data_IF_748504501358
#
_entry.id   IF_748504501358
#
_cell.length_a   1.000
_cell.length_b   1.000
_cell.length_c   1.000
_cell.angle_alpha   90.00
_cell.angle_beta   90.00
_cell.angle_gamma   90.00
#
_symmetry.space_group_name_H-M   'P 1'
#
loop_
_entity.id
_entity.type
_entity.pdbx_description
1 polymer ?
#
# COMPACT_ATOMS: atom_id res chain seq x y z
N UNK A 1 -7.23 -5.15 25.14
CA UNK A 1 -8.16 -5.69 24.30
C UNK A 1 -7.50 -5.69 23.02
N UNK A 2 -7.45 -7.32 22.61
CA UNK A 2 -6.42 -7.26 21.18
C UNK A 2 -7.87 -7.27 19.86
N UNK A 3 -7.37 -6.25 19.08
CA UNK A 3 -8.27 -5.82 17.89
C UNK A 3 -8.10 -7.08 16.70
N UNK A 4 -8.58 -8.32 16.86
CA UNK A 4 -8.40 -9.14 15.74
C UNK A 4 -9.52 -8.47 14.39
N UNK A 5 -8.76 -8.37 13.52
CA UNK A 5 -9.58 -7.77 12.20
C UNK A 5 -10.48 -9.15 11.72
N UNK A 6 -11.82 -9.11 11.52
CA UNK A 6 -12.29 -9.56 10.58
C UNK A 6 -12.10 -9.64 8.87
N UNK A 7 -11.60 -8.32 8.53
CA UNK A 7 -11.19 -8.42 6.75
C UNK A 7 -10.18 -7.52 6.67
N UNK A 8 -9.39 -7.97 5.54
CA UNK A 8 -8.40 -7.14 4.74
C UNK A 8 -9.10 -5.42 4.93
N UNK A 9 -10.32 -5.58 3.97
CA UNK A 9 -11.03 -3.96 4.27
C UNK A 9 -10.99 -3.49 5.07
N UNK A 10 -11.70 -3.45 6.42
CA UNK A 10 -11.43 -3.56 7.70
C UNK A 10 -10.31 -2.68 8.27
N UNK A 11 -9.29 -3.51 7.94
CA UNK A 11 -7.89 -3.43 8.15
C UNK A 11 -7.39 -1.64 7.24
N UNK A 12 -7.66 -2.32 5.66
CA UNK A 12 -7.47 -1.52 5.30
C UNK A 12 -7.88 0.55 5.49
N UNK A 13 -8.88 0.36 6.27
CA UNK A 13 -9.93 1.64 6.33
C UNK A 13 -9.20 2.47 7.68
N UNK A 14 -8.79 1.15 8.64
CA UNK A 14 -8.15 1.78 10.13
C UNK A 14 -6.59 2.57 9.48
N UNK A 15 -5.72 1.68 8.80
CA UNK A 15 -4.77 2.55 8.31
C UNK A 15 -4.56 3.58 6.93
N UNK A 16 -6.13 3.35 6.50
CA UNK A 16 -6.28 5.00 5.46
C UNK A 16 -5.21 5.91 5.99
N UNK A 17 -5.49 6.71 7.44
CA UNK A 17 -4.96 8.01 8.08
C UNK A 17 -3.30 7.88 7.51
N UNK A 18 -2.74 6.63 7.69
CA UNK A 18 -1.13 6.27 7.26
C UNK A 18 -0.81 5.98 5.69
N UNK A 19 -1.87 5.37 5.42
CA UNK A 19 -1.45 5.68 3.90
C UNK A 19 -1.45 6.74 3.03
N UNK A 20 -2.71 7.53 3.41
CA UNK A 20 -2.82 8.86 2.95
C UNK A 20 -1.67 10.00 2.90
N UNK A 21 -0.97 9.38 4.63
CA UNK A 21 0.30 10.41 5.07
C UNK A 21 1.91 10.11 4.02
N UNK A 22 1.17 8.87 3.67
CA UNK A 22 2.33 8.19 3.18
C UNK A 22 2.28 8.19 1.51
N UNK A 23 1.43 8.67 1.09
CA UNK A 23 1.08 9.11 -0.42
C UNK A 23 1.21 10.15 -0.66
N UNK A 24 0.80 11.54 0.69
CA UNK A 24 0.94 12.56 0.32
C UNK A 24 2.53 13.51 0.64
N UNK A 25 3.36 12.20 1.58
CA UNK A 25 4.47 12.35 1.49
C UNK A 25 5.71 12.33 -0.09
N UNK A 26 5.18 11.02 -0.55
CA UNK A 26 5.25 10.63 -2.37
C UNK A 26 4.99 11.17 -2.69
N UNK A 27 3.74 12.22 -3.35
CA UNK A 27 3.66 13.60 -3.82
C UNK A 27 4.35 14.00 -3.74
N UNK A 28 4.64 15.13 -2.58
CA UNK A 28 5.84 15.95 -1.91
C UNK A 28 6.83 15.73 -2.75
N UNK A 29 7.60 14.34 -2.82
CA UNK A 29 8.50 14.28 -3.38
C UNK A 29 9.03 13.69 -4.54
N UNK A 30 7.85 13.85 -5.53
CA UNK A 30 7.70 14.14 -7.08
C UNK A 30 6.73 13.03 -7.69
N UNK A 31 6.75 11.97 -6.73
CA UNK A 31 5.70 10.29 -6.91
C UNK A 31 4.39 10.50 -6.84
N UNK A 32 4.25 11.63 -7.58
CA UNK A 32 2.87 11.98 -7.55
C UNK A 32 2.08 10.94 -8.44
N UNK A 33 2.17 9.80 -9.23
CA UNK A 33 1.49 8.84 -9.88
C UNK A 33 1.20 7.93 -8.60
N UNK A 34 1.81 7.62 -7.67
CA UNK A 34 1.44 6.49 -6.36
C UNK A 34 0.17 7.02 -5.41
N UNK A 35 -0.46 5.97 -5.64
CA UNK A 35 -1.62 6.17 -4.79
C UNK A 35 -1.71 5.27 -3.42
N UNK A 36 -2.76 5.71 -2.61
CA UNK A 36 -2.65 5.01 -1.01
C UNK A 36 -3.16 3.52 -1.69
N UNK A 37 -3.83 3.46 -2.44
CA UNK A 37 -3.68 1.17 -3.19
C UNK A 37 -2.76 0.94 -3.62
N UNK A 38 -1.65 1.65 -4.08
CA UNK A 38 -0.34 1.02 -5.12
C UNK A 38 0.72 1.02 -3.47
N UNK A 39 0.32 1.64 -2.04
CA UNK A 39 1.32 1.43 -1.13
C UNK A 39 1.11 0.03 -0.56
N UNK A 40 -0.26 -0.06 -0.20
CA UNK A 40 -1.13 -0.84 0.36
C UNK A 40 -0.34 -2.26 -0.43
N UNK A 41 -0.59 -2.63 -1.88
CA UNK A 41 -0.28 -3.82 -2.46
C UNK A 41 1.05 -3.73 -2.65
N UNK A 42 1.82 -2.62 -2.61
CA UNK A 42 2.96 -3.10 -2.88
C UNK A 42 3.57 -3.99 -1.14
N UNK A 43 2.76 -3.16 -0.05
CA UNK A 43 3.40 -4.23 0.93
C UNK A 43 3.10 -5.47 1.54
N UNK A 44 1.47 -5.64 1.01
CA UNK A 44 0.79 -6.90 0.78
C UNK A 44 1.85 -7.98 -0.14
N UNK A 45 1.98 -7.59 -1.42
CA UNK A 45 2.94 -8.83 -2.13
C UNK A 45 4.54 -8.71 -1.92
N UNK A 46 4.99 -7.76 -0.98
CA UNK A 46 6.34 -7.63 -0.82
C UNK A 46 6.73 -7.71 0.53
N UNK A 47 6.24 -7.54 1.85
CA UNK A 47 6.52 -7.59 3.32
C UNK A 47 5.61 -8.66 3.97
N UNK A 48 4.03 -8.10 3.55
CA UNK A 48 3.46 -9.09 4.35
C UNK A 48 2.73 -10.23 3.70
N UNK A 49 3.17 -11.13 2.82
CA UNK A 49 3.08 -11.64 1.72
C UNK A 49 3.27 -13.48 2.71
N UNK A 50 3.76 -13.37 3.58
CA UNK A 50 4.84 -14.20 4.47
C UNK A 50 4.72 -13.78 6.13
N UNK A 51 3.52 -12.52 6.30
CA UNK A 51 3.89 -12.57 7.83
C UNK A 51 2.57 -12.57 8.81
N UNK A 52 2.64 -13.00 9.46
CA UNK A 52 2.04 -13.63 10.98
C UNK A 52 2.11 -12.65 11.99
N UNK A 53 0.62 -12.41 12.58
CA UNK A 53 0.42 -11.62 14.13
C UNK A 53 0.89 -10.75 13.71
N UNK A 54 0.64 -10.18 12.48
CA UNK A 54 1.16 -8.41 12.32
C UNK A 54 0.45 -7.57 13.24
N UNK A 55 0.58 -6.77 14.30
CA UNK A 55 0.08 -6.09 15.03
C UNK A 55 -0.33 -4.69 13.93
N UNK A 56 -1.31 -3.46 14.11
CA UNK A 56 -1.72 -2.33 13.56
C UNK A 56 -0.85 -1.66 13.53
N UNK A 57 0.40 -1.50 14.56
CA UNK A 57 1.10 -0.78 15.06
C UNK A 57 2.18 -0.72 14.50
N UNK A 58 2.70 -2.27 14.01
CA UNK A 58 3.49 -3.11 13.00
C UNK A 58 3.25 -2.41 11.61
N UNK A 59 2.06 -2.75 11.05
CA UNK A 59 1.47 -2.14 9.79
C UNK A 59 1.85 -0.78 9.77
N UNK A 60 1.11 -0.14 10.64
CA UNK A 60 1.28 1.33 10.55
C UNK A 60 2.79 2.10 10.32
N UNK A 61 3.56 1.57 10.93
CA UNK A 61 5.02 1.67 11.46
C UNK A 61 5.74 1.25 9.45
N UNK A 62 5.28 0.19 9.18
CA UNK A 62 5.93 -0.47 7.98
C UNK A 62 5.22 0.53 6.66
N UNK A 63 4.04 1.22 6.57
CA UNK A 63 3.33 1.99 5.26
C UNK A 63 4.17 3.43 6.26
N UNK A 64 4.75 3.90 6.78
CA UNK A 64 5.15 5.20 7.09
C UNK A 64 6.63 4.76 6.79
N UNK A 65 7.64 3.70 6.67
CA UNK A 65 9.04 3.77 6.65
C UNK A 65 9.09 3.27 5.28
N UNK A 66 8.09 2.40 4.31
CA UNK A 66 8.17 1.95 3.01
C UNK A 66 8.95 3.02 2.86
N UNK A 67 9.65 2.27 1.67
CA UNK A 67 11.21 2.89 0.62
C UNK A 67 10.34 3.76 -0.37
N UNK A 68 10.48 4.77 -1.18
CA UNK A 68 9.76 5.41 -1.95
C UNK A 68 10.14 5.08 -3.04
N UNK A 69 11.54 4.99 -3.69
CA UNK A 69 12.53 3.83 -4.67
C UNK A 69 11.59 2.70 -4.94
N UNK A 70 11.59 2.18 -3.76
CA UNK A 70 11.01 0.60 -3.97
C UNK A 70 9.74 0.80 -4.67
N UNK A 71 8.84 1.61 -3.50
CA UNK A 71 7.67 1.67 -4.45
C UNK A 71 7.29 1.93 -5.61
N UNK A 72 8.03 2.34 -6.02
CA UNK A 72 8.18 3.59 -7.49
C UNK A 72 8.29 2.40 -8.56
N UNK A 73 9.80 1.15 -8.19
CA UNK A 73 10.24 0.52 -8.96
C UNK A 73 9.24 -0.60 -9.30
N UNK A 74 8.21 -1.17 -7.98
CA UNK A 74 7.44 -2.01 -7.99
C UNK A 74 6.33 -1.83 -8.75
N UNK A 75 5.92 -0.48 -8.94
CA UNK A 75 4.76 -0.24 -10.01
C UNK A 75 5.59 0.25 -11.21
N UNK A 76 6.67 0.49 -11.44
CA UNK A 76 7.08 0.70 -13.03
C UNK A 76 7.23 -0.81 -12.86
N UNK A 77 7.61 -1.66 -12.45
CA UNK A 77 7.89 -3.03 -12.98
C UNK A 77 6.40 -3.79 -13.23
N UNK A 78 5.24 -4.06 -12.50
CA UNK A 78 4.26 -4.19 -12.54
C UNK A 78 3.35 -3.63 -14.18
N UNK A 79 3.91 -2.53 -14.55
CA UNK A 79 3.19 -1.05 -15.49
C UNK A 79 3.90 -1.30 -17.02
N UNK A 80 5.25 -1.93 -16.92
CA UNK A 80 6.16 -2.51 -17.98
C UNK A 80 5.15 -4.13 -18.72
N UNK A 81 4.14 -4.54 -17.93
CA UNK A 81 3.80 -5.77 -18.23
C UNK A 81 2.53 -5.24 -18.90
N UNK A 82 1.93 -4.14 -18.53
CA UNK A 82 0.74 -3.47 -19.97
C UNK A 82 0.29 -2.13 -18.99
N UNK A 83 0.40 -0.92 -20.12
CA UNK A 83 0.03 0.56 -19.46
C UNK A 83 -1.37 0.82 -19.32
N UNK A 84 -2.32 0.12 -19.52
CA UNK A 84 -3.40 0.32 -19.90
C UNK A 84 -4.74 -0.38 -19.04
N UNK A 85 -4.07 -1.01 -17.94
CA UNK A 85 -5.01 -2.04 -17.15
C UNK A 85 -5.14 -1.40 -15.45
N UNK A 86 -4.07 -0.87 -15.36
CA UNK A 86 -3.79 -0.31 -13.90
C UNK A 86 -4.80 0.94 -13.63
N UNK A 87 -4.61 1.74 -14.56
CA UNK A 87 -5.22 3.05 -14.34
C UNK A 87 -6.54 3.52 -15.06
N UNK A 88 -7.01 2.13 -16.08
CA UNK A 88 -8.08 2.14 -16.20
C UNK A 88 -9.09 0.66 -16.48
N UNK A 89 -9.22 -0.13 -14.95
CA UNK A 89 -10.55 -1.39 -14.67
C UNK A 89 -9.77 -1.51 -13.00
N UNK A 90 -11.00 -0.83 -12.45
CA UNK A 90 -11.52 -1.64 -11.76
C UNK A 90 -10.45 -2.51 -10.80
N UNK A 91 -9.76 -2.12 -9.92
CA UNK A 91 -9.52 -2.55 -8.44
C UNK A 91 -10.60 -2.14 -7.75
N UNK A 92 -11.71 -1.95 -7.65
CA UNK A 92 -12.65 -2.29 -6.68
C UNK A 92 -11.89 -3.10 -5.41
N UNK A 93 -11.49 -2.63 -4.53
CA UNK A 93 -11.68 -2.95 -3.32
C UNK A 93 -12.23 -4.60 -3.08
N UNK A 94 -11.22 -5.24 -3.25
CA UNK A 94 -11.53 -6.55 -2.28
C UNK A 94 -11.70 -6.15 -0.91
#
# INVERSE_FOLDING_TARGET
MDFEFSSKEELYQRVKPALRAKAMELKRLGYSHIKENDVWNYLIETKWCKAHDLMLSDIVNDILRANNEKIDMYLKEKLNGDRTQYFDKNLEIL
#
